data_IF_068812404845
#
_entry.id   IF_068812404845
#
_cell.length_a   1.000
_cell.length_b   1.000
_cell.length_c   1.000
_cell.angle_alpha   90.00
_cell.angle_beta   90.00
_cell.angle_gamma   90.00
#
_symmetry.space_group_name_H-M   'P 1'
#
loop_
_entity.id
_entity.type
_entity.pdbx_description
1 polymer ?
#
# COMPACT_ATOMS: atom_id res chain seq x y z
N UNK A 1 -13.90 3.13 9.96
CA UNK A 1 -12.53 1.96 9.70
C UNK A 1 -12.83 1.30 8.53
N UNK A 2 -12.11 1.08 7.21
CA UNK A 2 -12.73 0.58 6.44
C UNK A 2 -11.31 -0.43 5.81
N UNK A 3 -11.80 -2.12 5.05
CA UNK A 3 -11.22 -2.77 4.37
C UNK A 3 -10.76 -3.09 2.75
N UNK A 4 -9.99 -3.53 2.73
CA UNK A 4 -9.33 -3.58 1.05
C UNK A 4 -9.43 -4.96 1.32
N UNK A 5 -9.69 -5.59 0.77
CA UNK A 5 -10.49 -7.36 0.24
C UNK A 5 -9.82 -7.88 -0.80
N UNK A 6 -9.26 -6.91 -1.86
CA UNK A 6 -8.66 -7.27 -2.84
C UNK A 6 -7.93 -5.95 -3.53
N UNK A 7 -6.36 -6.09 -4.05
CA UNK A 7 -5.56 -4.84 -4.52
C UNK A 7 -5.07 -5.88 -5.77
N UNK A 8 -5.41 -4.94 -6.98
CA UNK A 8 -3.86 -5.11 -8.04
C UNK A 8 -2.82 -4.54 -8.00
N UNK A 9 -1.92 -5.54 -8.71
CA UNK A 9 -0.52 -4.58 -8.37
C UNK A 9 0.46 -4.56 -9.65
N UNK A 10 0.33 -3.28 -10.44
CA UNK A 10 0.56 -3.21 -11.77
C UNK A 10 2.28 -2.25 -11.34
N UNK A 11 2.90 -2.41 -12.21
CA UNK A 11 4.13 -1.61 -12.77
C UNK A 11 4.94 -2.30 -11.26
N UNK A 12 5.24 -3.13 -10.48
CA UNK A 12 6.26 -3.20 -9.50
C UNK A 12 7.55 -3.88 -9.88
N UNK A 13 8.36 -2.95 -9.70
CA UNK A 13 10.01 -3.11 -9.45
C UNK A 13 10.44 -2.85 -8.37
N UNK A 14 11.60 -4.01 -7.97
CA UNK A 14 13.12 -4.00 -7.00
C UNK A 14 14.03 -3.94 -7.79
N UNK A 15 14.96 -2.45 -7.53
CA UNK A 15 16.36 -2.15 -8.36
C UNK A 15 15.80 -2.10 -9.82
N UNK A 16 14.44 -1.71 -10.44
CA UNK A 16 14.76 -1.79 -12.04
C UNK A 16 13.50 -3.12 -12.90
N UNK A 17 14.09 -4.22 -11.69
CA UNK A 17 13.65 -5.52 -12.16
C UNK A 17 12.02 -5.68 -11.91
N UNK A 18 11.24 -6.26 -12.66
CA UNK A 18 9.55 -6.16 -12.59
C UNK A 18 9.44 -7.51 -11.87
N UNK A 19 8.28 -7.27 -10.26
CA UNK A 19 7.76 -8.52 -10.24
C UNK A 19 6.35 -8.51 -10.23
N UNK A 20 6.15 -9.64 -9.78
CA UNK A 20 4.56 -9.94 -9.47
C UNK A 20 5.00 -10.46 -8.60
N UNK A 21 3.06 -9.18 -7.81
CA UNK A 21 2.86 -8.85 -6.64
C UNK A 21 1.31 -9.29 -6.47
N UNK A 22 1.39 -10.36 -5.16
CA UNK A 22 -0.08 -10.99 -4.64
C UNK A 22 -0.38 -10.51 -3.62
N UNK A 23 -1.58 -10.60 -2.68
CA UNK A 23 -2.08 -10.10 -1.51
C UNK A 23 -2.20 -12.33 -1.14
N UNK A 24 -1.00 -11.56 0.07
CA UNK A 24 -1.47 -13.50 0.41
C UNK A 24 -2.53 -13.71 2.25
N UNK A 25 -3.07 -12.37 2.47
CA UNK A 25 -4.05 -12.61 3.46
C UNK A 25 -4.43 -11.18 3.12
N UNK A 26 -5.88 -11.51 3.39
CA UNK A 26 -6.96 -9.98 3.31
C UNK A 26 -8.19 -10.67 4.32
N UNK A 27 -8.60 -9.44 4.82
CA UNK A 27 -8.84 -8.20 3.60
C UNK A 27 -6.98 -7.44 5.11
N UNK A 28 -6.71 -6.62 4.15
CA UNK A 28 -5.97 -5.15 5.01
C UNK A 28 -6.93 -4.12 5.61
N UNK A 29 -6.67 -3.55 6.55
CA UNK A 29 -7.01 -2.45 7.28
C UNK A 29 -6.51 -0.82 6.81
N UNK A 30 -7.65 -0.01 6.65
CA UNK A 30 -7.31 1.19 6.54
C UNK A 30 -7.62 2.18 7.72
N UNK A 31 -7.16 2.78 8.04
CA UNK A 31 -6.95 3.52 9.35
C UNK A 31 -6.66 5.08 8.97
N UNK A 32 -7.95 5.89 9.01
CA UNK A 32 -7.91 7.35 9.19
C UNK A 32 -7.39 7.73 10.45
N UNK A 33 -6.14 8.41 10.32
CA UNK A 33 -5.55 9.51 11.39
C UNK A 33 -5.91 10.85 12.05
N UNK A 34 -6.46 11.39 10.71
CA UNK A 34 -7.29 12.48 10.67
C UNK A 34 -6.69 13.64 9.37
N UNK A 35 -7.30 14.92 9.22
CA UNK A 35 -7.15 15.32 8.34
C UNK A 35 -5.64 15.98 8.16
N UNK A 36 -4.79 16.46 7.35
CA UNK A 36 -3.99 16.59 7.07
C UNK A 36 -3.51 18.10 7.30
N UNK A 37 -3.04 18.74 8.09
CA UNK A 37 -2.38 19.87 8.51
C UNK A 37 -1.91 20.77 8.05
N UNK A 38 -1.62 20.34 6.88
CA UNK A 38 -0.68 21.07 5.40
C UNK A 38 -1.58 21.28 4.41
N UNK A 39 -2.74 20.61 4.35
CA UNK A 39 -3.36 20.42 3.22
C UNK A 39 -4.56 19.81 3.63
N UNK A 40 -5.84 20.28 4.03
CA UNK A 40 -7.24 20.28 4.29
C UNK A 40 -7.76 19.23 3.31
N UNK A 41 -7.64 19.35 1.82
CA UNK A 41 -7.64 18.19 0.89
C UNK A 41 -7.61 16.82 1.23
N UNK A 42 -6.33 16.56 2.05
CA UNK A 42 -6.28 15.23 2.48
C UNK A 42 -6.46 14.85 3.40
N UNK A 43 -6.67 13.61 3.76
CA UNK A 43 -6.83 12.91 5.12
C UNK A 43 -5.74 11.76 5.15
N UNK A 44 -4.81 12.01 6.32
CA UNK A 44 -3.77 11.15 6.79
C UNK A 44 -4.25 9.72 7.13
N UNK A 45 -3.71 8.67 7.04
CA UNK A 45 -4.07 7.51 7.69
C UNK A 45 -2.91 6.23 7.00
N UNK A 46 -3.02 5.17 7.00
CA UNK A 46 -2.04 4.23 7.13
C UNK A 46 -2.92 2.69 7.05
N UNK A 47 -2.38 2.29 5.92
CA UNK A 47 -2.79 0.57 5.82
C UNK A 47 -1.91 -0.49 6.84
N UNK A 48 -3.14 -1.53 7.91
CA UNK A 48 -2.23 -2.30 8.39
C UNK A 48 -2.74 -3.38 7.95
N UNK A 49 -1.85 -4.80 8.30
CA UNK A 49 -2.14 -5.94 7.87
C UNK A 49 -1.76 -6.51 6.85
N UNK A 50 -0.53 -5.72 6.19
CA UNK A 50 -0.47 -5.75 4.72
C UNK A 50 0.77 -7.46 4.60
N UNK A 51 0.28 -7.92 4.07
CA UNK A 51 0.47 -9.65 3.98
C UNK A 51 0.64 -9.98 2.36
N UNK A 52 1.71 -9.78 1.67
CA UNK A 52 2.10 -9.76 0.02
C UNK A 52 3.44 -10.76 -0.18
N UNK A 53 3.08 -11.12 -1.41
CA UNK A 53 4.46 -12.39 -1.69
C UNK A 53 4.62 -11.66 -3.20
N UNK A 54 5.70 -11.46 -3.67
CA UNK A 54 6.38 -11.16 -4.23
C UNK A 54 7.28 -12.71 -5.40
N UNK A 55 6.82 -12.40 -6.49
CA UNK A 55 7.93 -13.53 -7.41
C UNK A 55 8.14 -13.31 -8.11
N UNK A 56 9.36 -13.09 -8.87
CA UNK A 56 9.55 -12.89 -10.59
C UNK A 56 11.67 -13.02 -10.03
N UNK A 57 11.86 -13.32 -11.46
CA UNK A 57 14.11 -13.36 -11.61
C UNK A 57 14.62 -14.19 -10.91
N UNK A 58 14.12 -15.68 -10.51
CA UNK A 58 13.92 -16.27 -9.36
C UNK A 58 14.48 -15.51 -8.33
N UNK A 59 13.57 -14.65 -8.02
CA UNK A 59 13.67 -14.25 -6.47
C UNK A 59 12.29 -14.41 -5.96
N UNK A 60 11.96 -14.34 -4.81
CA UNK A 60 10.73 -14.62 -4.03
C UNK A 60 11.02 -14.15 -2.47
N UNK A 61 10.18 -13.44 -2.14
CA UNK A 61 10.23 -12.64 -0.72
C UNK A 61 8.88 -12.45 -0.59
N UNK A 62 8.19 -12.82 1.19
CA UNK A 62 7.12 -12.17 1.58
C UNK A 62 7.33 -10.70 2.02
N UNK A 63 6.03 -9.82 1.93
CA UNK A 63 6.30 -8.38 3.01
C UNK A 63 5.38 -8.21 3.76
N UNK A 64 5.54 -8.30 5.33
CA UNK A 64 4.18 -8.28 6.37
C UNK A 64 4.27 -6.66 6.62
N UNK A 65 3.44 -5.86 7.19
CA UNK A 65 3.37 -5.14 8.30
C UNK A 65 2.83 -4.01 7.82
N UNK A 66 3.12 -2.78 7.85
CA UNK A 66 2.21 -1.71 7.80
C UNK A 66 2.58 -0.46 6.53
N UNK A 67 1.74 0.22 5.92
CA UNK A 67 2.28 1.51 5.22
C UNK A 67 1.48 2.46 5.39
N UNK A 68 1.88 3.74 5.00
CA UNK A 68 1.52 5.07 5.19
C UNK A 68 1.46 6.06 4.39
N UNK A 69 0.51 6.93 4.54
CA UNK A 69 -0.20 7.79 3.48
C UNK A 69 -1.68 8.68 3.60
N UNK A 70 -2.14 8.79 2.68
CA UNK A 70 -3.31 10.11 2.56
C UNK A 70 -4.24 9.73 1.34
N UNK A 71 -5.55 9.92 1.77
CA UNK A 71 -6.50 9.58 0.64
C UNK A 71 -6.38 11.37 0.16
N UNK A 72 -6.86 11.73 -1.09
CA UNK A 72 -6.66 13.14 -1.44
C UNK A 72 -8.39 13.72 -2.03
N UNK A 73 -9.24 14.15 -1.35
CA UNK A 73 -10.67 14.56 -1.41
C UNK A 73 -10.67 14.77 -3.39
N UNK A 74 -9.34 15.92 -3.40
CA UNK A 74 -9.93 16.80 -4.95
C UNK A 74 -9.32 15.62 -5.78
N UNK A 75 -8.66 14.47 -5.74
CA UNK A 75 -8.58 13.77 -7.04
C UNK A 75 -9.41 11.61 -6.77
N UNK A 76 -9.61 12.20 -5.57
CA UNK A 76 -10.23 10.75 -5.23
C UNK A 76 -9.32 9.77 -4.90
N UNK A 77 -8.10 9.91 -4.74
CA UNK A 77 -6.90 8.91 -4.41
C UNK A 77 -6.65 8.39 -3.18
N UNK A 78 -6.61 7.26 -3.29
CA UNK A 78 -5.66 6.91 -1.83
C UNK A 78 -4.25 6.78 -2.19
N UNK A 79 -3.21 7.68 -1.81
CA UNK A 79 -1.90 7.41 -2.00
C UNK A 79 -0.98 7.22 -1.01
N UNK A 80 -0.40 5.82 -1.01
CA UNK A 80 0.27 5.25 -0.13
C UNK A 80 2.18 6.29 -0.64
N UNK A 81 2.56 6.56 0.13
CA UNK A 81 3.68 7.92 -0.01
C UNK A 81 4.81 6.93 0.13
N UNK A 82 5.03 5.75 0.56
CA UNK A 82 6.72 5.19 0.62
C UNK A 82 7.05 5.39 2.34
N UNK A 83 6.46 6.65 2.93
CA UNK A 83 6.78 6.75 4.52
C UNK A 83 6.27 5.10 5.43
N UNK A 84 7.20 5.34 5.93
CA UNK A 84 7.43 3.85 7.33
C UNK A 84 8.44 3.28 6.77
N UNK A 85 8.77 2.41 7.84
CA UNK A 85 9.61 1.52 8.01
C UNK A 85 9.45 0.13 8.25
N UNK A 86 7.81 -0.34 8.21
CA UNK A 86 7.27 -1.39 9.49
C UNK A 86 6.83 -2.27 8.17
N UNK A 87 7.20 -1.81 6.34
CA UNK A 87 6.98 -2.70 5.38
C UNK A 87 8.02 -3.86 5.36
N UNK A 88 8.15 -4.81 5.82
CA UNK A 88 9.28 -5.80 6.32
C UNK A 88 9.63 -6.84 5.32
N UNK A 89 10.60 -7.65 4.67
CA UNK A 89 10.81 -8.63 4.14
C UNK A 89 11.01 -9.87 4.93
N UNK A 90 10.25 -10.81 4.41
CA UNK A 90 10.87 -12.42 5.18
C UNK A 90 10.71 -13.54 3.90
N UNK A 91 11.65 -14.20 4.24
CA UNK A 91 11.12 -16.08 3.73
C UNK A 91 12.12 -15.36 2.03
N UNK A 92 13.10 -14.22 2.52
CA UNK A 92 13.74 -13.96 0.95
C UNK A 92 14.81 -14.95 0.66
N UNK A 93 14.71 -15.17 -0.86
CA UNK A 93 15.24 -16.16 -1.60
C UNK A 93 15.65 -15.30 -3.15
N UNK A 94 16.38 -13.92 -2.93
CA UNK A 94 16.68 -13.45 -3.70
C UNK A 94 18.27 -13.43 -3.95
N UNK A 95 19.15 -13.88 -4.43
CA UNK A 95 20.51 -14.03 -4.29
C UNK A 95 21.00 -12.81 -3.83
N UNK A 96 20.91 -12.22 -2.58
CA UNK A 96 21.21 -11.14 -2.22
C UNK A 96 20.52 -9.40 -2.87
N UNK A 97 19.32 -9.44 -3.51
CA UNK A 97 18.56 -8.50 -3.80
C UNK A 97 17.68 -7.92 -2.86
N UNK A 98 17.03 -8.87 -2.30
CA UNK A 98 16.28 -8.39 -0.97
C UNK A 98 16.85 -9.71 0.58
N UNK A 99 17.09 -9.08 0.81
CA UNK A 99 17.15 -9.93 2.40
C UNK A 99 16.15 -9.95 2.87
N UNK A 100 16.24 -11.06 4.17
CA UNK A 100 15.15 -11.18 5.43
C UNK A 100 15.70 -9.60 6.06
N UNK A 101 14.32 -9.05 6.69
CA UNK A 101 14.60 -7.81 7.66
C UNK A 101 14.78 -6.50 6.96
N UNK A 102 14.82 -6.65 5.44
CA UNK A 102 15.02 -5.47 4.57
C UNK A 102 13.75 -4.54 4.68
N UNK A 103 14.15 -3.22 4.79
CA UNK A 103 12.82 -2.69 5.08
C UNK A 103 12.09 -1.90 3.63
N UNK A 104 11.00 -2.34 2.78
CA UNK A 104 10.46 -1.74 1.56
C UNK A 104 9.87 -0.86 1.61
N UNK A 105 9.44 0.24 0.89
CA UNK A 105 9.47 1.52 0.44
C UNK A 105 8.28 1.51 -0.37
N UNK A 106 6.97 1.24 -0.03
CA UNK A 106 5.82 1.07 -0.77
C UNK A 106 5.18 2.52 -1.40
N UNK A 107 5.39 2.23 -2.77
CA UNK A 107 4.62 3.91 -3.25
C UNK A 107 3.50 3.66 -4.01
N UNK A 108 2.17 3.99 -3.94
CA UNK A 108 1.17 3.30 -5.05
C UNK A 108 0.53 4.65 -4.91
N UNK A 109 -0.64 5.20 -6.24
CA UNK A 109 -1.68 5.59 -6.09
C UNK A 109 -2.92 4.87 -6.58
N UNK A 110 -3.34 4.21 -6.00
CA UNK A 110 -5.14 4.15 -6.01
C UNK A 110 -6.60 4.78 -6.43
N UNK A 111 -6.88 4.83 -7.58
CA UNK A 111 -8.07 5.98 -7.49
C UNK A 111 -8.89 5.08 -6.53
N UNK A 112 -9.58 5.59 -5.91
CA UNK A 112 -11.37 5.13 -4.89
C UNK A 112 -12.35 5.77 -5.80
N UNK A 113 -13.20 4.38 -6.17
CA UNK A 113 -14.91 4.85 -6.47
C UNK A 113 -15.56 3.90 -5.76
N UNK A 114 -16.68 4.79 -5.79
CA UNK A 114 -17.97 4.00 -5.11
C UNK A 114 -18.69 3.71 -6.37
N UNK A 115 -18.73 1.90 -6.18
CA UNK A 115 -19.26 1.26 -7.30
C UNK A 115 -20.59 1.68 -7.76
N UNK A 116 -21.67 1.74 -6.69
CA UNK A 116 -23.11 2.38 -6.91
C UNK A 116 -23.13 3.12 -7.65
N UNK A 117 -22.08 4.46 -7.59
CA UNK A 117 -22.37 6.00 -8.24
C UNK A 117 -21.08 6.30 -9.14
N UNK A 118 -19.58 5.62 -9.23
CA UNK A 118 -19.07 6.04 -9.87
C UNK A 118 -18.18 6.79 -9.58
N UNK A 119 -18.35 7.44 -8.28
CA UNK A 119 -17.70 8.65 -7.61
C UNK A 119 -17.08 8.38 -6.72
N UNK A 120 -15.88 9.24 -6.70
CA UNK A 120 -14.94 8.76 -5.45
C UNK A 120 -15.50 9.52 -4.55
N UNK A 121 -15.44 8.94 -3.18
CA UNK A 121 -15.74 9.18 -1.75
C UNK A 121 -15.23 10.80 -1.39
N UNK A 122 -15.77 11.68 -0.22
CA UNK A 122 -15.50 12.72 0.19
C UNK A 122 -15.23 12.14 1.85
N UNK A 123 -14.32 12.35 2.29
CA UNK A 123 -13.69 12.21 3.75
C UNK A 123 -14.00 13.53 4.41
N UNK A 124 -14.94 13.93 4.90
CA UNK A 124 -14.51 14.73 5.89
C UNK A 124 -14.71 14.28 7.40
N UNK A 125 -13.68 14.67 8.51
CA UNK A 125 -13.76 14.89 9.92
C UNK A 125 -15.06 15.07 10.01
N UNK A 126 -15.52 14.29 11.73
CA UNK A 126 -16.70 15.61 11.73
C UNK A 126 -16.20 16.90 12.42
#
# INVERSE_FOLDING_TARGET
>A
MATIDDITFTDCTVGGLGFDVSMTVSPWTINVTGVNSSNANRVDGNVTGISAHIEGFSCSADFTGKVYGYYDNSTGDLVIDGSGTELVASNADCLGLINDDDVAAFNASYHVNITSTGTSPVISTP
#
